data_IF_876573341015
#
_entry.id   IF_876573341015
#
_cell.length_a   1.000
_cell.length_b   1.000
_cell.length_c   1.000
_cell.angle_alpha   90.00
_cell.angle_beta   90.00
_cell.angle_gamma   90.00
#
_symmetry.space_group_name_H-M   'P 1'
#
loop_
_entity.id
_entity.type
_entity.pdbx_description
1 polymer ?
#
# COMPACT_ATOMS: atom_id res chain seq x y z
N UNK A 1 14.40 43.91 -17.57
CA UNK A 1 14.61 42.52 -16.43
C UNK A 1 13.26 42.52 -15.98
N UNK A 2 12.65 41.44 -15.67
CA UNK A 2 11.42 40.33 -14.75
C UNK A 2 12.44 39.55 -14.10
N UNK A 3 12.01 39.43 -13.01
CA UNK A 3 12.56 38.42 -12.11
C UNK A 3 11.94 37.12 -12.09
N UNK A 4 12.82 36.06 -11.70
CA UNK A 4 12.32 34.60 -11.28
C UNK A 4 11.42 34.42 -10.37
N UNK A 5 10.04 34.45 -10.47
CA UNK A 5 8.91 33.80 -9.65
C UNK A 5 9.54 32.45 -9.02
N UNK A 6 9.72 31.61 -8.38
CA UNK A 6 10.31 30.29 -7.25
C UNK A 6 9.18 29.65 -7.60
N UNK A 7 9.53 28.53 -8.84
CA UNK A 7 8.27 27.28 -8.85
C UNK A 7 8.58 27.03 -7.41
N UNK A 8 7.08 26.45 -6.83
CA UNK A 8 7.37 25.75 -5.26
C UNK A 8 7.50 24.16 -6.81
N UNK A 9 8.64 23.32 -5.50
CA UNK A 9 9.21 21.96 -5.84
C UNK A 9 7.80 20.87 -5.06
N UNK A 10 7.26 20.47 -5.92
CA UNK A 10 6.14 19.40 -6.16
C UNK A 10 6.88 17.87 -5.01
N UNK A 11 6.24 17.86 -4.26
CA UNK A 11 6.55 17.04 -3.32
C UNK A 11 6.57 15.35 -4.12
N UNK A 12 7.45 14.79 -4.25
CA UNK A 12 7.81 13.24 -4.80
C UNK A 12 6.83 12.43 -3.68
N UNK A 13 6.25 11.12 -4.48
CA UNK A 13 5.35 9.98 -3.39
C UNK A 13 6.68 9.93 -2.77
N UNK A 14 6.62 9.87 -1.80
CA UNK A 14 8.20 9.48 -0.58
C UNK A 14 7.29 7.45 -0.11
N UNK A 15 7.80 6.91 -0.79
CA UNK A 15 7.66 5.28 -1.10
C UNK A 15 9.25 4.83 -0.03
N UNK A 16 9.00 4.52 0.92
CA UNK A 16 10.24 3.39 1.50
C UNK A 16 10.89 4.05 1.99
N UNK A 17 12.20 3.66 3.04
CA UNK A 17 12.55 2.62 3.51
C UNK A 17 12.19 2.77 5.28
N UNK A 18 11.98 1.20 5.86
CA UNK A 18 12.14 0.82 7.34
C UNK A 18 13.90 0.81 7.77
N UNK A 19 14.46 1.42 8.27
CA UNK A 19 15.30 1.05 8.52
C UNK A 19 15.40 0.55 10.14
N UNK A 20 15.04 -0.12 11.11
CA UNK A 20 15.05 -0.46 12.58
C UNK A 20 16.37 -0.80 12.29
N UNK A 21 17.50 -0.42 12.73
CA UNK A 21 18.88 -0.68 12.88
C UNK A 21 19.45 -0.59 14.48
N UNK A 22 18.67 -0.99 15.35
CA UNK A 22 19.10 -1.09 17.04
C UNK A 22 20.54 -1.63 16.86
N UNK A 23 21.44 -1.01 16.71
CA UNK A 23 22.77 -1.22 17.41
C UNK A 23 22.96 -1.86 18.30
N UNK A 24 23.26 -2.90 18.69
CA UNK A 24 23.73 -3.73 20.22
C UNK A 24 25.06 -3.27 20.52
N UNK A 25 25.07 -3.36 21.72
CA UNK A 25 25.90 -3.53 22.87
C UNK A 25 26.24 -2.24 24.01
N UNK A 26 26.08 -2.82 25.16
CA UNK A 26 26.69 -2.97 26.49
C UNK A 26 25.71 -3.65 27.56
N UNK A 27 25.98 -4.59 28.17
CA UNK A 27 25.27 -5.07 29.62
C UNK A 27 25.43 -4.44 30.76
N UNK A 28 24.90 -3.43 31.43
CA UNK A 28 24.67 -2.78 32.95
C UNK A 28 23.69 -1.67 32.48
N UNK A 29 22.74 -2.11 33.58
CA UNK A 29 22.14 -0.94 34.72
C UNK A 29 20.55 -1.18 33.26
N UNK A 30 19.80 -2.19 33.85
CA UNK A 30 18.13 -1.79 33.73
C UNK A 30 17.53 -0.35 34.91
N UNK A 31 17.31 1.00 34.23
CA UNK A 31 16.40 1.17 35.09
C UNK A 31 14.83 1.20 34.55
N UNK A 32 14.25 0.35 35.39
CA UNK A 32 12.61 0.16 35.13
C UNK A 32 12.62 1.68 35.05
N UNK A 33 11.83 2.07 33.84
CA UNK A 33 10.50 3.09 33.99
C UNK A 33 10.42 3.60 32.49
N UNK A 34 10.85 3.56 31.21
CA UNK A 34 11.13 4.40 30.34
C UNK A 34 10.48 3.59 29.08
N UNK A 35 9.38 2.33 29.20
CA UNK A 35 8.71 2.16 27.67
C UNK A 35 7.87 3.39 27.12
N UNK A 36 9.33 3.95 26.59
CA UNK A 36 8.24 4.67 25.79
C UNK A 36 7.61 4.02 25.12
N UNK A 37 6.16 3.79 25.24
CA UNK A 37 4.88 3.33 24.01
C UNK A 37 5.31 3.86 22.41
N UNK A 38 5.79 3.77 21.49
CA UNK A 38 5.85 4.48 20.18
C UNK A 38 4.22 4.44 19.89
N UNK A 39 4.40 6.48 19.64
CA UNK A 39 3.35 6.66 19.11
C UNK A 39 2.08 6.04 18.83
N UNK A 40 0.82 5.46 19.50
CA UNK A 40 0.02 4.63 19.03
C UNK A 40 -1.24 5.48 18.07
N UNK A 41 -0.37 4.87 16.64
CA UNK A 41 -1.70 5.10 15.11
C UNK A 41 -2.85 4.40 15.53
N UNK A 42 -4.07 4.99 15.46
CA UNK A 42 -5.32 4.33 15.47
C UNK A 42 -5.82 4.02 14.01
N UNK A 43 -5.42 2.61 13.81
CA UNK A 43 -5.80 2.06 12.73
C UNK A 43 -6.91 1.63 12.21
N UNK A 44 -7.75 2.30 11.71
CA UNK A 44 -9.68 1.68 11.08
C UNK A 44 -9.60 1.31 9.86
N UNK A 45 -9.78 0.11 9.99
CA UNK A 45 -10.01 -0.59 8.65
C UNK A 45 -11.73 0.00 7.95
N UNK A 46 -11.87 0.21 7.04
CA UNK A 46 -13.12 0.56 6.41
C UNK A 46 -13.62 -0.63 5.29
N UNK A 47 -14.56 -1.27 5.94
CA UNK A 47 -15.43 -2.02 5.41
C UNK A 47 -16.68 -2.26 4.92
N UNK A 48 -17.23 -2.96 4.10
CA UNK A 48 -18.58 -2.42 3.76
C UNK A 48 -18.91 -3.34 2.05
N UNK A 49 -20.03 -3.78 1.78
CA UNK A 49 -20.53 -3.82 -0.01
C UNK A 49 -20.10 -3.39 -0.71
N UNK A 50 -20.01 -4.06 -1.74
CA UNK A 50 -19.51 -3.38 -3.32
C UNK A 50 -20.47 -1.96 -2.90
N UNK A 51 -20.13 -1.03 -3.70
CA UNK A 51 -21.18 -0.01 -3.94
C UNK A 51 -21.67 1.10 -2.75
N UNK A 52 -20.94 0.71 -1.25
CA UNK A 52 -21.34 0.94 -0.11
C UNK A 52 -20.91 2.59 0.05
N UNK A 53 -20.36 3.07 -0.38
CA UNK A 53 -19.76 4.84 -0.79
C UNK A 53 -18.41 4.62 0.27
N UNK A 54 -17.54 3.14 0.68
CA UNK A 54 -16.56 3.34 1.35
C UNK A 54 -15.31 4.04 1.04
N UNK A 55 -15.42 4.71 -0.46
CA UNK A 55 -14.42 5.43 -0.94
C UNK A 55 -14.73 7.16 -0.92
N UNK A 56 -16.15 7.15 -0.92
CA UNK A 56 -16.23 8.46 -0.41
C UNK A 56 -16.26 8.61 1.24
N UNK A 57 -16.66 7.85 1.95
CA UNK A 57 -16.19 8.03 3.60
C UNK A 57 -14.54 7.90 3.44
N UNK A 58 -13.67 7.71 3.03
CA UNK A 58 -12.44 7.42 3.00
C UNK A 58 -11.89 8.84 2.59
N UNK A 59 -12.63 9.67 1.54
CA UNK A 59 -12.65 10.71 1.16
C UNK A 59 -12.98 12.14 2.11
N UNK A 60 -13.62 11.77 2.67
CA UNK A 60 -14.16 12.76 3.55
C UNK A 60 -13.26 12.37 5.33
N UNK A 61 -12.53 11.33 5.41
CA UNK A 61 -11.90 11.66 6.47
C UNK A 61 -10.18 11.72 6.06
N UNK A 62 -10.19 11.70 4.64
CA UNK A 62 -8.70 12.28 4.23
C UNK A 62 -8.71 14.18 4.47
N UNK A 63 -10.19 14.54 4.03
CA UNK A 63 -10.00 15.83 4.32
C UNK A 63 -9.99 16.27 5.89
N UNK A 64 -10.39 15.61 6.86
CA UNK A 64 -10.37 15.94 8.16
C UNK A 64 -8.81 15.80 8.57
N UNK A 65 -7.94 15.23 8.19
CA UNK A 65 -6.41 14.92 8.11
C UNK A 65 -6.05 13.15 8.58
N UNK A 66 -6.90 12.31 8.47
CA UNK A 66 -6.68 10.97 8.10
C UNK A 66 -5.82 10.39 7.30
N UNK A 67 -4.82 9.99 7.44
CA UNK A 67 -4.14 9.11 6.29
C UNK A 67 -4.91 8.00 5.70
N UNK A 68 -5.26 7.91 4.81
CA UNK A 68 -5.85 6.70 3.79
C UNK A 68 -4.85 6.22 3.46
N UNK A 69 -5.13 4.88 3.37
CA UNK A 69 -4.72 3.64 2.65
C UNK A 69 -5.56 2.64 2.11
N UNK A 70 -5.48 3.02 0.76
CA UNK A 70 -6.48 1.99 -0.05
C UNK A 70 -5.79 1.00 -0.89
N UNK A 71 -6.31 0.03 -0.10
CA UNK A 71 -6.06 -1.75 -0.11
C UNK A 71 -6.37 -2.16 -2.03
N UNK A 72 -7.23 -1.88 -2.53
CA UNK A 72 -7.51 -1.80 -3.74
C UNK A 72 -6.56 -1.43 -4.76
N UNK A 73 -6.35 0.04 -4.24
CA UNK A 73 -4.89 0.60 -4.81
C UNK A 73 -4.01 -0.23 -4.92
N UNK A 74 -3.38 -0.44 -3.60
CA UNK A 74 -2.11 -1.08 -3.36
C UNK A 74 -2.13 -2.45 -4.09
N UNK A 75 -3.21 -3.33 -4.06
CA UNK A 75 -3.50 -4.55 -4.70
C UNK A 75 -2.99 -4.53 -6.22
N UNK A 76 -3.37 -3.18 -7.04
CA UNK A 76 -3.07 -2.98 -8.31
C UNK A 76 -1.79 -2.91 -9.04
N UNK A 77 -0.94 -1.91 -7.78
CA UNK A 77 0.54 -1.50 -8.01
C UNK A 77 0.90 -3.11 -7.51
N UNK A 78 0.79 -3.73 -6.70
CA UNK A 78 1.71 -5.29 -6.53
C UNK A 78 1.94 -6.02 -7.70
N UNK A 79 0.51 -6.00 -8.64
CA UNK A 79 0.76 -6.73 -9.20
C UNK A 79 1.42 -6.33 -10.56
N UNK A 80 1.32 -5.17 -10.93
CA UNK A 80 2.43 -4.74 -12.26
C UNK A 80 3.41 -5.33 -12.73
N UNK A 81 3.45 -5.22 -13.94
CA UNK A 81 4.74 -5.78 -14.61
C UNK A 81 6.05 -5.54 -13.91
N UNK A 82 7.10 -6.70 -13.63
CA UNK A 82 8.03 -6.72 -12.69
C UNK A 82 8.47 -6.61 -11.28
N UNK A 83 6.90 -6.41 -10.92
CA UNK A 83 6.82 -6.54 -9.26
C UNK A 83 7.12 -8.49 -9.27
N UNK A 84 7.15 -8.61 -7.83
CA UNK A 84 7.31 -10.11 -7.01
C UNK A 84 5.87 -10.36 -7.16
N UNK A 85 4.95 -10.09 -6.83
CA UNK A 85 3.37 -10.76 -6.78
C UNK A 85 2.78 -10.87 -8.62
N UNK A 86 3.41 -10.00 -9.53
CA UNK A 86 2.83 -10.52 -11.13
C UNK A 86 3.43 -12.02 -10.83
N UNK A 87 4.51 -12.00 -11.10
CA UNK A 87 5.77 -13.40 -11.21
C UNK A 87 4.87 -14.33 -10.74
N UNK A 88 4.74 -14.19 -9.03
CA UNK A 88 3.33 -15.06 -8.33
C UNK A 88 1.88 -15.62 -8.96
N UNK A 89 1.63 -14.43 -9.81
CA UNK A 89 0.19 -14.58 -9.95
C UNK A 89 0.22 -14.78 -11.80
N UNK A 90 1.27 -15.02 -12.47
CA UNK A 90 1.38 -15.62 -13.38
C UNK A 90 1.61 -17.50 -13.26
N UNK A 91 2.57 -17.57 -12.13
CA UNK A 91 2.62 -18.88 -11.64
C UNK A 91 1.72 -19.79 -11.32
N UNK A 92 0.70 -19.43 -9.98
CA UNK A 92 -0.24 -19.55 -9.93
C UNK A 92 -1.67 -19.82 -10.69
N UNK A 93 -1.79 -18.68 -11.53
CA UNK A 93 -2.98 -19.02 -12.75
C UNK A 93 -2.82 -18.46 -14.30
N UNK A 94 -1.50 -19.06 -14.22
CA UNK A 94 -0.81 -19.60 -15.58
C UNK A 94 -0.85 -17.89 -16.87
N UNK A 95 0.19 -18.27 -17.72
CA UNK A 95 -0.08 -17.05 -18.61
C UNK A 95 -0.95 -17.15 -19.37
N UNK A 96 -2.57 -17.23 -19.13
CA UNK A 96 -3.80 -16.89 -19.68
C UNK A 96 -4.06 -15.96 -19.25
N UNK A 97 -3.50 -15.24 -17.96
CA UNK A 97 -4.08 -14.00 -16.93
C UNK A 97 -3.27 -12.83 -17.44
N UNK A 98 -2.46 -12.70 -18.31
CA UNK A 98 -1.56 -12.18 -19.29
C UNK A 98 -1.60 -11.57 -20.43
N UNK A 99 -2.54 -10.30 -20.89
CA UNK A 99 -2.10 -9.83 -22.08
C UNK A 99 -0.73 -9.87 -23.06
N UNK A 100 -1.15 -9.15 -24.24
CA UNK A 100 0.11 -9.78 -25.03
C UNK A 100 0.92 -8.19 -24.76
N UNK A 101 0.80 -7.54 -23.99
CA UNK A 101 1.81 -6.20 -23.35
C UNK A 101 2.33 -6.54 -22.58
N UNK A 102 1.88 -7.92 -21.45
CA UNK A 102 3.00 -8.44 -20.27
C UNK A 102 1.84 -7.94 -18.80
N UNK A 103 0.68 -7.32 -19.04
CA UNK A 103 0.16 -6.77 -18.09
C UNK A 103 -0.67 -7.99 -17.82
N UNK A 104 -1.37 -7.68 -16.35
CA UNK A 104 -2.62 -9.04 -16.27
C UNK A 104 -3.73 -8.33 -16.80
N UNK A 105 -4.68 -9.21 -17.31
CA UNK A 105 -6.18 -9.13 -17.49
C UNK A 105 -6.92 -9.27 -15.99
N UNK A 106 -7.09 -8.51 -15.18
CA UNK A 106 -7.81 -8.13 -14.17
C UNK A 106 -9.42 -8.51 -14.15
N UNK A 107 -9.84 -8.47 -15.14
CA UNK A 107 -11.41 -9.19 -15.68
C UNK A 107 -11.14 -10.69 -15.39
N UNK A 108 -10.12 -11.50 -16.23
CA UNK A 108 -10.04 -12.74 -16.41
C UNK A 108 -9.58 -12.97 -15.19
N UNK A 109 -8.32 -12.46 -14.36
CA UNK A 109 -8.00 -12.71 -12.85
C UNK A 109 -9.13 -12.88 -12.21
N UNK A 110 -10.02 -12.00 -11.97
CA UNK A 110 -11.52 -12.03 -11.26
C UNK A 110 -12.05 -12.79 -11.49
N UNK A 111 -12.95 -12.86 -12.76
CA UNK A 111 -13.56 -14.00 -13.21
C UNK A 111 -12.53 -15.44 -12.46
N UNK A 112 -11.60 -15.70 -12.67
CA UNK A 112 -10.80 -17.01 -12.30
C UNK A 112 -11.22 -16.75 -11.03
N UNK A 113 -10.32 -16.08 -9.88
CA UNK A 113 -10.39 -15.80 -8.76
C UNK A 113 -11.53 -16.14 -7.73
N UNK A 114 -12.63 -15.16 -8.28
CA UNK A 114 -13.56 -15.52 -7.65
C UNK A 114 -15.10 -16.91 -8.47
N UNK A 115 -14.33 -17.48 -9.18
CA UNK A 115 -14.74 -19.21 -10.03
C UNK A 115 -14.75 -20.08 -9.18
N UNK A 116 -13.06 -20.11 -8.74
CA UNK A 116 -12.52 -20.76 -7.79
C UNK A 116 -12.38 -20.43 -5.98
N UNK A 117 -13.22 -21.20 -5.36
CA UNK A 117 -13.25 -21.06 -4.09
C UNK A 117 -11.95 -21.79 -2.95
N UNK A 118 -11.46 -22.08 -3.57
CA UNK A 118 -10.07 -22.85 -3.17
C UNK A 118 -8.73 -22.08 -3.89
N UNK A 119 -8.48 -21.39 -4.84
CA UNK A 119 -7.47 -20.37 -5.15
C UNK A 119 -6.67 -19.60 -4.47
#
# INVERSE_FOLDING_TARGET
MPTPTAATPSTPPTVIYWLSGCGRSSPAAIPCSTRRRPPQVVVVGLTGAIGSGKSSVAALLAERGAVVVDSDDLAREVVEPGQAAHAAVIERFGPGVVVGDGQIDRQTLADMAFADPAA
#
